data_IF_292999068066
#
_entry.id   IF_292999068066
#
_cell.length_a   1.000
_cell.length_b   1.000
_cell.length_c   1.000
_cell.angle_alpha   90.00
_cell.angle_beta   90.00
_cell.angle_gamma   90.00
#
_symmetry.space_group_name_H-M   'P 1'
#
loop_
_entity.id
_entity.type
_entity.pdbx_description
1 polymer ?
#
# COMPACT_ATOMS: atom_id res chain seq x y z
N UNK A 1 -32.83 -31.59 -38.81
CA UNK A 1 -32.49 -31.37 -37.41
C UNK A 1 -30.77 -30.63 -37.66
N UNK A 2 -30.63 -29.56 -36.65
CA UNK A 2 -29.60 -28.65 -36.67
C UNK A 2 -29.20 -28.57 -34.95
N UNK A 3 -28.45 -29.64 -34.65
CA UNK A 3 -28.49 -28.93 -32.73
C UNK A 3 -27.21 -29.21 -33.02
N UNK A 4 -26.36 -27.91 -33.22
CA UNK A 4 -24.55 -28.20 -33.04
C UNK A 4 -24.13 -26.55 -32.59
N UNK A 5 -25.04 -25.87 -32.41
CA UNK A 5 -23.85 -24.55 -32.09
C UNK A 5 -24.28 -23.91 -30.99
N UNK A 6 -25.16 -24.46 -29.93
CA UNK A 6 -25.24 -24.03 -28.37
C UNK A 6 -24.05 -24.30 -27.44
N UNK A 7 -22.89 -25.31 -27.42
CA UNK A 7 -22.67 -25.46 -26.35
C UNK A 7 -20.94 -24.79 -26.54
N UNK A 8 -20.69 -24.31 -28.12
CA UNK A 8 -19.68 -23.48 -27.89
C UNK A 8 -19.46 -22.42 -27.38
N UNK A 9 -20.69 -21.53 -27.18
CA UNK A 9 -20.43 -20.56 -26.89
C UNK A 9 -20.34 -20.48 -25.33
N UNK A 10 -20.58 -21.45 -24.79
CA UNK A 10 -20.69 -21.39 -22.95
C UNK A 10 -19.24 -21.76 -22.50
N UNK A 11 -18.69 -22.49 -23.30
CA UNK A 11 -16.68 -22.65 -23.18
C UNK A 11 -15.97 -21.59 -23.44
N UNK A 12 -16.57 -20.35 -24.36
CA UNK A 12 -15.96 -19.00 -24.70
C UNK A 12 -15.77 -18.21 -23.32
N UNK A 13 -16.99 -18.16 -22.44
CA UNK A 13 -17.31 -16.97 -22.03
C UNK A 13 -16.62 -17.78 -20.14
N UNK A 14 -16.33 -18.92 -19.78
CA UNK A 14 -15.85 -19.12 -18.56
C UNK A 14 -14.32 -19.19 -19.21
N UNK A 15 -13.33 -19.07 -20.42
CA UNK A 15 -11.77 -18.64 -20.00
C UNK A 15 -11.70 -17.52 -20.35
N UNK A 16 -12.64 -16.58 -20.20
CA UNK A 16 -12.34 -15.17 -20.14
C UNK A 16 -12.06 -14.57 -19.20
N UNK A 17 -13.09 -15.15 -18.08
CA UNK A 17 -13.34 -14.74 -16.28
C UNK A 17 -11.93 -15.09 -15.93
N UNK A 18 -11.24 -16.24 -15.80
CA UNK A 18 -10.37 -16.85 -15.65
C UNK A 18 -9.13 -16.10 -16.25
N UNK A 19 -8.40 -15.70 -16.70
CA UNK A 19 -7.90 -14.64 -17.19
C UNK A 19 -7.27 -13.52 -16.75
N UNK A 20 -9.13 -12.73 -16.34
CA UNK A 20 -9.02 -11.30 -15.71
C UNK A 20 -8.96 -11.67 -14.17
N UNK A 21 -9.09 -12.64 -13.45
CA UNK A 21 -8.84 -13.33 -12.27
C UNK A 21 -7.52 -13.32 -11.77
N UNK A 22 -6.60 -13.43 -12.49
CA UNK A 22 -5.09 -13.95 -12.36
C UNK A 22 -4.27 -13.25 -11.74
N UNK A 23 -4.57 -11.91 -12.43
CA UNK A 23 -3.75 -9.99 -12.14
C UNK A 23 -4.17 -9.91 -10.52
N UNK A 24 -5.51 -9.62 -9.94
CA UNK A 24 -6.33 -9.53 -9.01
C UNK A 24 -5.91 -10.40 -7.88
N UNK A 25 -6.00 -11.58 -8.04
CA UNK A 25 -5.14 -12.29 -6.80
C UNK A 25 -3.82 -12.61 -6.93
N UNK A 26 -3.09 -12.57 -7.93
CA UNK A 26 -1.29 -11.97 -7.64
C UNK A 26 -0.71 -10.62 -6.82
N UNK A 27 -2.22 -9.82 -7.30
CA UNK A 27 -1.87 -8.32 -6.34
C UNK A 27 -2.42 -8.26 -5.02
N UNK A 28 -3.00 -9.70 -4.78
CA UNK A 28 -3.76 -9.22 -3.37
C UNK A 28 -3.09 -10.20 -2.21
N UNK A 29 -2.09 -11.08 -3.24
CA UNK A 29 -1.51 -12.29 -2.48
C UNK A 29 -0.02 -11.15 -1.98
N UNK A 30 0.46 -10.49 -2.98
CA UNK A 30 1.66 -9.69 -2.80
C UNK A 30 1.26 -8.22 -1.94
N UNK A 31 0.07 -7.81 -1.81
CA UNK A 31 -0.34 -6.85 -0.80
C UNK A 31 -0.60 -7.14 0.24
N UNK A 32 -1.07 -8.25 0.47
CA UNK A 32 -0.96 -9.18 1.88
C UNK A 32 0.48 -9.58 2.58
N UNK A 33 1.45 -10.05 1.81
CA UNK A 33 2.53 -10.04 1.60
C UNK A 33 3.56 -9.11 2.77
N UNK A 34 2.90 -7.79 2.14
CA UNK A 34 3.31 -6.52 2.09
C UNK A 34 2.68 -5.38 3.12
N UNK A 35 1.91 -5.91 3.75
CA UNK A 35 0.98 -4.91 4.24
C UNK A 35 0.82 -5.69 5.63
N UNK A 36 0.99 -4.98 6.76
CA UNK A 36 1.43 -5.11 8.35
C UNK A 36 0.42 -4.44 8.93
N UNK A 37 0.26 -4.75 10.05
CA UNK A 37 -1.37 -4.03 10.80
C UNK A 37 -0.29 -3.88 12.67
N UNK A 38 -0.92 -2.34 12.73
CA UNK A 38 -0.37 -2.03 14.23
C UNK A 38 -1.73 -1.51 14.90
N UNK A 39 -2.17 -1.72 16.28
CA UNK A 39 -3.01 -1.32 17.40
C UNK A 39 -1.79 -0.15 18.43
N UNK A 40 -2.00 0.85 18.62
CA UNK A 40 -1.82 1.71 19.63
C UNK A 40 -3.12 1.93 21.01
N UNK A 41 -2.92 0.81 22.06
CA UNK A 41 -4.00 1.56 23.03
C UNK A 41 -3.65 2.24 23.92
N UNK A 42 -4.56 3.12 24.69
CA UNK A 42 -4.12 4.21 25.56
C UNK A 42 -5.13 3.73 27.04
N UNK A 43 -5.22 3.50 27.68
CA UNK A 43 -5.74 2.69 28.72
C UNK A 43 -6.78 1.91 28.45
N UNK A 44 -8.21 1.94 28.30
CA UNK A 44 -8.92 0.77 27.17
C UNK A 44 -9.28 1.37 26.29
N UNK A 45 -8.92 1.83 25.70
CA UNK A 45 -9.31 2.71 24.21
C UNK A 45 -8.65 2.65 23.09
N UNK A 46 -8.44 2.43 22.23
CA UNK A 46 -7.42 2.75 21.04
C UNK A 46 -7.15 3.95 20.59
N UNK A 47 -5.93 4.26 20.75
CA UNK A 47 -5.35 5.73 20.44
C UNK A 47 -5.30 5.84 18.70
N UNK A 48 -4.55 4.53 18.09
CA UNK A 48 -3.99 4.50 16.53
C UNK A 48 -4.85 3.12 16.37
N UNK A 49 -5.29 2.77 14.91
CA UNK A 49 -5.40 1.34 14.20
C UNK A 49 -4.56 1.64 12.98
N UNK A 50 -3.95 1.74 12.52
CA UNK A 50 -2.83 1.73 11.07
C UNK A 50 -2.84 0.36 10.69
N UNK A 51 -2.73 0.47 9.46
CA UNK A 51 -2.70 -0.82 8.65
C UNK A 51 -1.55 -0.20 7.21
N UNK A 52 -0.75 -0.79 7.28
CA UNK A 52 0.30 -0.35 6.33
C UNK A 52 1.03 -1.09 5.44
N UNK A 53 1.37 -0.36 4.30
CA UNK A 53 1.74 -1.59 3.26
C UNK A 53 2.72 -0.86 2.24
N UNK A 54 4.06 -2.12 2.60
CA UNK A 54 5.03 -1.24 1.98
C UNK A 54 5.64 -1.44 0.48
N UNK A 55 5.72 -0.47 -0.32
CA UNK A 55 5.75 -0.02 -1.35
C UNK A 55 7.42 -1.05 -2.42
N UNK A 56 7.31 -1.96 -1.79
CA UNK A 56 8.72 -3.21 -2.51
C UNK A 56 8.76 -2.89 -4.06
N UNK A 57 9.52 -3.02 -4.46
CA UNK A 57 9.75 -3.49 -5.99
C UNK A 57 8.38 -4.38 -6.71
N UNK A 58 8.43 -5.19 -6.09
CA UNK A 58 7.11 -6.54 -6.44
C UNK A 58 6.01 -6.05 -6.22
N UNK A 59 5.38 -5.40 -4.94
CA UNK A 59 4.35 -4.57 -4.73
C UNK A 59 4.19 -3.79 -5.90
N UNK A 60 5.27 -2.74 -6.51
CA UNK A 60 5.24 -1.67 -7.19
C UNK A 60 4.72 -2.77 -8.53
N UNK A 61 5.09 -3.53 -9.06
CA UNK A 61 4.79 -4.16 -10.37
C UNK A 61 3.74 -4.75 -10.28
N UNK A 62 3.16 -5.32 -8.60
CA UNK A 62 1.53 -5.20 -9.14
C UNK A 62 0.68 -4.83 -9.05
N UNK A 63 1.04 -3.60 -7.95
CA UNK A 63 0.18 -2.65 -8.40
C UNK A 63 0.14 -1.90 -9.52
N UNK A 64 0.93 -1.60 -10.63
CA UNK A 64 0.62 -1.36 -11.84
C UNK A 64 -0.40 -2.60 -12.44
N UNK A 65 0.12 -3.67 -12.46
CA UNK A 65 -0.71 -4.46 -13.19
C UNK A 65 -2.07 -4.03 -13.09
N UNK A 66 -2.25 -4.26 -11.78
CA UNK A 66 -3.90 -4.07 -10.90
C UNK A 66 -4.27 -2.49 -11.25
N UNK A 67 -3.43 -1.50 -11.65
CA UNK A 67 -3.75 -0.14 -11.93
C UNK A 67 -4.38 -0.08 -13.35
N UNK A 68 -3.43 -0.87 -14.54
CA UNK A 68 -3.88 -1.22 -15.72
C UNK A 68 -5.25 -1.70 -16.01
N UNK A 69 -5.31 -3.12 -15.04
CA UNK A 69 -6.45 -4.03 -14.88
C UNK A 69 -7.84 -3.17 -14.55
N UNK A 70 -7.52 -1.83 -14.03
CA UNK A 70 -8.61 -1.46 -13.05
C UNK A 70 -9.30 0.13 -14.10
N UNK A 71 -7.87 0.72 -14.62
CA UNK A 71 -8.28 1.73 -15.47
C UNK A 71 -8.26 1.56 -16.59
N UNK A 72 -7.92 1.06 -17.53
CA UNK A 72 -7.45 0.61 -18.86
C UNK A 72 -6.52 1.69 -19.29
N UNK A 73 -5.69 2.43 -18.65
CA UNK A 73 -4.93 3.86 -19.13
C UNK A 73 -4.83 3.85 -20.72
N UNK A 74 -4.22 4.31 -21.35
CA UNK A 74 -3.35 4.81 -22.74
C UNK A 74 -1.96 4.36 -21.97
N UNK A 75 -1.40 3.30 -22.96
CA UNK A 75 -0.25 3.02 -22.90
C UNK A 75 0.90 3.99 -22.77
N UNK A 76 0.80 5.37 -22.76
CA UNK A 76 1.55 6.76 -22.93
C UNK A 76 1.18 6.88 -20.92
N UNK A 77 0.04 6.75 -20.31
CA UNK A 77 -0.26 7.16 -18.93
C UNK A 77 0.45 5.65 -18.44
N UNK A 78 0.22 4.80 -18.78
CA UNK A 78 0.69 3.55 -18.18
C UNK A 78 2.59 3.24 -18.00
N UNK A 79 3.00 3.79 -18.91
CA UNK A 79 4.48 3.69 -19.30
C UNK A 79 4.93 5.20 -18.18
N UNK A 80 4.22 6.41 -18.14
CA UNK A 80 4.51 7.39 -17.07
C UNK A 80 4.13 7.06 -15.96
N UNK A 81 3.37 5.98 -15.32
CA UNK A 81 2.80 5.79 -13.99
C UNK A 81 4.60 5.01 -13.42
N UNK A 82 4.52 4.03 -14.68
CA UNK A 82 5.69 3.14 -14.30
C UNK A 82 6.96 3.75 -14.13
N UNK A 83 7.16 4.43 -15.05
CA UNK A 83 8.67 5.50 -15.01
C UNK A 83 8.49 6.45 -13.59
N UNK A 84 7.44 6.83 -12.93
CA UNK A 84 7.42 7.40 -11.49
C UNK A 84 7.77 6.57 -10.17
N UNK A 85 6.92 5.51 -10.67
CA UNK A 85 7.36 4.13 -9.79
C UNK A 85 8.40 3.30 -9.51
N UNK A 86 9.52 3.76 -10.70
CA UNK A 86 11.05 3.13 -10.79
C UNK A 86 11.54 4.14 -10.17
N UNK A 87 11.33 5.75 -10.61
CA UNK A 87 12.07 6.55 -9.94
C UNK A 87 12.05 6.87 -8.53
N UNK A 88 10.45 6.49 -7.85
CA UNK A 88 10.51 6.37 -6.81
C UNK A 88 11.03 5.33 -5.65
N UNK A 89 10.80 4.22 -6.20
CA UNK A 89 11.29 3.18 -5.93
C UNK A 89 13.03 3.17 -5.71
N UNK A 90 13.73 4.21 -6.50
CA UNK A 90 15.32 4.11 -6.49
C UNK A 90 15.74 5.29 -5.04
N UNK A 91 14.25 6.02 -5.48
CA UNK A 91 14.90 7.46 -3.89
C UNK A 91 14.40 7.10 -2.93
N UNK A 92 13.39 6.27 -2.43
CA UNK A 92 12.78 6.17 -1.31
C UNK A 92 12.07 5.03 -1.14
N UNK A 93 12.17 4.64 0.26
CA UNK A 93 11.43 3.29 1.18
C UNK A 93 9.77 4.38 0.86
N UNK A 94 8.78 3.74 0.29
CA UNK A 94 7.68 4.52 0.69
C UNK A 94 6.77 3.35 1.10
N UNK A 95 5.69 3.84 2.22
CA UNK A 95 4.67 3.42 2.94
C UNK A 95 3.14 3.78 2.47
N UNK A 96 2.17 3.01 1.91
CA UNK A 96 0.90 3.87 2.02
C UNK A 96 0.03 2.87 3.04
N UNK A 97 -0.08 3.77 3.83
CA UNK A 97 -1.22 3.58 5.18
C UNK A 97 -2.51 4.28 5.13
N UNK A 98 -3.56 3.20 5.92
CA UNK A 98 -5.03 3.85 6.44
C UNK A 98 -4.60 3.90 8.01
N UNK A 99 -5.32 4.86 8.46
CA UNK A 99 -4.91 4.95 9.90
C UNK A 99 -6.34 5.45 10.77
N UNK A 100 -7.07 4.88 11.42
CA UNK A 100 -7.89 5.64 12.50
C UNK A 100 -7.61 5.68 14.25
N UNK A 101 -7.69 7.35 14.48
CA UNK A 101 -6.90 7.48 15.41
C UNK A 101 -8.41 8.40 16.15
N UNK A 102 -8.48 8.21 17.46
CA UNK A 102 -9.07 8.91 18.32
C UNK A 102 -8.79 10.46 18.57
N UNK A 103 -7.90 10.65 18.40
CA UNK A 103 -6.90 11.80 18.40
C UNK A 103 -7.37 12.81 17.51
N UNK A 104 -8.42 14.24 17.74
CA UNK A 104 -8.93 15.03 17.22
C UNK A 104 -7.75 15.68 16.51
N UNK A 105 -8.52 16.47 15.33
CA UNK A 105 -7.15 17.46 14.61
C UNK A 105 -6.48 17.01 12.84
N UNK A 106 -6.34 17.79 12.80
CA UNK A 106 -5.56 17.08 10.97
C UNK A 106 -4.23 17.49 10.98
N UNK A 107 -3.54 17.82 12.26
CA UNK A 107 -1.66 17.61 12.08
C UNK A 107 -1.25 15.96 12.92
N UNK A 108 -1.89 14.78 12.29
CA UNK A 108 -1.87 13.75 12.89
C UNK A 108 -0.50 13.03 12.51
N UNK A 109 -0.11 13.01 11.27
CA UNK A 109 1.08 12.82 10.89
C UNK A 109 2.05 13.35 10.24
N UNK A 110 3.28 13.76 10.35
CA UNK A 110 4.07 14.72 9.95
C UNK A 110 5.84 14.71 10.10
N UNK A 111 6.39 15.73 9.44
CA UNK A 111 7.74 15.81 10.01
C UNK A 111 7.99 16.59 10.97
N UNK A 112 6.66 17.44 11.28
CA UNK A 112 7.01 18.59 12.34
C UNK A 112 5.65 18.64 13.14
N UNK A 113 5.98 19.10 14.46
CA UNK A 113 5.19 18.64 15.38
C UNK A 113 3.93 17.83 14.77
N UNK A 114 3.85 17.01 14.90
CA UNK A 114 2.70 15.86 14.43
C UNK A 114 2.21 14.90 15.54
N UNK A 115 1.24 14.70 16.14
CA UNK A 115 0.88 13.95 17.24
C UNK A 115 1.33 12.34 16.88
N UNK A 116 1.33 11.50 15.81
CA UNK A 116 1.86 10.61 15.31
C UNK A 116 3.29 11.14 14.62
N UNK A 117 4.35 10.32 15.56
CA UNK A 117 5.57 10.46 15.05
C UNK A 117 5.95 9.42 13.74
N UNK A 118 6.08 8.97 12.59
CA UNK A 118 6.84 8.02 12.15
C UNK A 118 8.36 8.10 11.91
N UNK A 119 9.26 6.80 12.86
CA UNK A 119 10.28 6.47 11.74
C UNK A 119 10.70 5.03 11.16
N UNK A 120 12.01 5.12 10.71
CA UNK A 120 11.74 3.53 9.78
C UNK A 120 13.22 3.60 10.17
N UNK A 121 13.29 2.15 10.20
CA UNK A 121 15.25 1.37 10.31
C UNK A 121 14.76 0.44 9.40
N UNK A 122 15.89 0.49 8.38
CA UNK A 122 16.03 -0.64 7.26
C UNK A 122 17.19 -1.39 7.58
N UNK A 123 17.43 -2.99 7.83
CA UNK A 123 18.59 -3.72 8.87
C UNK A 123 19.14 -2.81 9.77
N UNK A 124 18.39 -1.74 10.69
CA UNK A 124 18.33 -1.97 11.85
C UNK A 124 19.02 0.08 11.73
N UNK A 125 19.55 0.40 10.24
CA UNK A 125 19.68 1.66 9.88
C UNK A 125 18.89 2.31 9.62
N UNK A 126 18.59 4.09 10.62
CA UNK A 126 17.72 4.80 10.39
C UNK A 126 17.39 5.30 9.09
N UNK A 127 16.36 5.33 8.21
CA UNK A 127 15.81 5.76 7.44
C UNK A 127 15.34 7.25 7.11
N UNK A 128 15.52 8.75 7.34
CA UNK A 128 15.20 10.11 7.73
C UNK A 128 13.68 9.97 7.15
N UNK A 129 12.75 10.46 7.61
CA UNK A 129 11.71 10.92 6.90
C UNK A 129 11.54 11.55 5.78
N UNK A 130 11.21 12.05 5.03
CA UNK A 130 10.79 12.93 4.40
C UNK A 130 9.84 13.73 3.29
N UNK A 131 8.76 13.30 4.09
CA UNK A 131 7.50 13.77 3.51
C UNK A 131 6.45 12.67 4.12
N UNK A 132 5.16 13.00 4.26
CA UNK A 132 3.93 12.66 4.88
C UNK A 132 2.91 13.21 4.08
N UNK A 133 2.22 12.56 3.15
CA UNK A 133 1.24 13.18 2.53
C UNK A 133 -0.41 13.09 2.75
N UNK A 134 -1.06 13.32 3.07
CA UNK A 134 -2.70 13.03 3.38
C UNK A 134 -3.44 13.14 2.16
N UNK A 135 -3.62 12.00 1.99
CA UNK A 135 -5.07 11.69 0.66
C UNK A 135 -6.72 12.10 1.05
N UNK A 136 -6.44 13.40 1.23
CA UNK A 136 -7.88 14.23 1.55
C UNK A 136 -9.01 13.32 1.15
N UNK A 137 -9.25 13.15 -0.15
CA UNK A 137 -10.20 12.68 -0.85
C UNK A 137 -9.55 11.19 -1.86
N UNK A 138 -9.82 10.49 -1.22
CA UNK A 138 -9.33 9.14 -1.59
C UNK A 138 -10.34 8.99 -3.25
N UNK A 139 -9.93 8.74 -4.00
CA UNK A 139 -11.33 8.00 -5.15
C UNK A 139 -11.44 6.27 -5.20
N UNK A 140 -12.79 6.34 -5.86
CA UNK A 140 -12.71 4.52 -5.59
C UNK A 140 -11.96 3.70 -6.14
N UNK A 141 -10.75 4.16 -7.44
CA UNK A 141 -9.60 3.20 -7.41
C UNK A 141 -8.43 3.29 -6.06
N UNK A 142 -8.40 4.38 -5.57
CA UNK A 142 -7.86 4.40 -4.08
C UNK A 142 -8.29 2.52 -3.26
N UNK A 143 -9.63 2.73 -2.98
CA UNK A 143 -9.96 1.65 -1.86
C UNK A 143 -10.34 0.81 -2.99
N UNK A 144 -10.28 0.48 -4.05
CA UNK A 144 -9.49 -0.64 -5.09
C UNK A 144 -8.22 -1.04 -5.18
N UNK A 145 -7.05 0.02 -4.83
CA UNK A 145 -5.78 -0.25 -4.69
C UNK A 145 -4.93 -0.22 -3.36
N UNK A 146 -5.88 -0.25 -2.48
CA UNK A 146 -5.25 -0.21 -0.94
C UNK A 146 -6.79 -0.47 -0.08
N UNK A 147 -6.87 -1.92 -0.45
CA UNK A 147 -7.69 -2.86 0.67
C UNK A 147 -8.03 -2.50 2.25
N UNK A 148 -7.00 -2.01 2.75
CA UNK A 148 -7.02 -1.54 4.41
C UNK A 148 -7.65 -0.21 4.61
N UNK A 149 -7.94 0.52 3.59
CA UNK A 149 -8.48 1.70 3.34
C UNK A 149 -10.41 1.46 3.74
N UNK A 150 -10.79 2.11 4.71
CA UNK A 150 -12.58 2.03 4.73
C UNK A 150 -12.98 3.66 4.64
N UNK A 151 -14.56 3.77 5.14
CA UNK A 151 -14.79 4.88 5.06
C UNK A 151 -14.93 5.22 6.40
N UNK A 152 -13.67 4.84 7.67
CA UNK A 152 -13.36 5.12 8.76
C UNK A 152 -11.92 5.97 9.29
N UNK A 153 -11.24 5.21 8.10
CA UNK A 153 -9.88 5.50 7.76
C UNK A 153 -9.34 6.82 6.90
N UNK A 154 -8.60 7.23 7.63
CA UNK A 154 -7.71 8.35 6.51
C UNK A 154 -6.65 7.27 5.75
N UNK A 155 -6.33 8.02 4.53
CA UNK A 155 -5.64 7.77 3.56
C UNK A 155 -4.17 8.35 3.22
N UNK A 156 -2.91 7.78 3.62
CA UNK A 156 -1.76 8.73 4.02
C UNK A 156 -0.75 7.60 3.06
N UNK A 157 0.50 8.74 2.93
CA UNK A 157 1.70 8.05 2.43
C UNK A 157 2.73 8.71 2.95
N UNK A 158 3.63 7.75 3.38
CA UNK A 158 5.14 8.15 3.99
C UNK A 158 6.18 8.02 3.00
N UNK A 159 7.09 8.54 2.81
CA UNK A 159 8.51 8.52 2.66
C UNK A 159 9.50 8.29 3.40
N UNK A 160 10.33 7.48 3.18
CA UNK A 160 11.50 7.53 3.55
C UNK A 160 13.21 8.01 2.82
N UNK A 161 13.78 8.42 2.80
CA UNK A 161 15.54 8.66 2.00
C UNK A 161 15.40 6.83 2.36
N UNK A 162 15.95 6.32 1.14
CA UNK A 162 16.42 4.67 0.99
C UNK A 162 18.04 4.92 1.22
N UNK A 163 18.31 5.31 2.86
CA UNK A 163 19.92 5.01 2.77
C UNK A 163 20.24 3.53 2.46
N UNK A 164 19.60 2.86 3.00
CA UNK A 164 19.90 1.31 3.15
C UNK A 164 18.91 0.80 1.81
N UNK A 165 19.86 0.36 0.39
CA UNK A 165 19.08 0.41 -0.74
C UNK A 165 18.53 -1.45 -1.05
N UNK A 166 19.23 -2.69 -0.25
CA UNK A 166 18.26 -3.71 -0.55
C UNK A 166 17.90 -3.89 0.97
N UNK A 167 17.49 -3.68 1.61
CA UNK A 167 17.39 -3.97 3.27
C UNK A 167 16.74 -5.46 3.18
N UNK A 168 17.13 -6.43 3.87
CA UNK A 168 16.72 -7.59 4.44
C UNK A 168 14.88 -7.29 5.36
N UNK A 169 15.46 -6.19 6.31
CA UNK A 169 14.49 -6.23 7.32
C UNK A 169 13.94 -4.90 7.23
N UNK A 170 12.56 -4.26 7.22
CA UNK A 170 12.37 -3.07 7.57
C UNK A 170 11.20 -2.88 8.32
N UNK A 171 11.69 -1.72 9.46
CA UNK A 171 10.71 -1.63 11.04
C UNK A 171 9.99 -0.54 10.16
N UNK A 172 9.00 0.07 10.26
CA UNK A 172 8.25 0.90 10.91
C UNK A 172 7.60 1.21 12.19
N UNK A 173 8.06 2.47 13.11
CA UNK A 173 7.32 2.66 14.20
C UNK A 173 6.53 3.67 14.55
N UNK A 174 5.57 3.67 14.73
CA UNK A 174 4.79 4.54 14.66
C UNK A 174 4.39 4.61 16.15
N UNK A 175 4.20 6.22 16.79
CA UNK A 175 4.67 6.90 18.17
C UNK A 175 4.32 8.07 18.67
N UNK A 176 3.25 8.50 19.95
CA UNK A 176 3.18 9.80 20.13
C UNK A 176 3.25 9.47 21.95
N UNK A 177 2.77 10.34 22.66
CA UNK A 177 2.45 10.41 24.07
C UNK A 177 1.86 9.38 24.47
N UNK A 178 0.84 8.68 23.54
CA UNK A 178 -0.44 7.82 23.71
C UNK A 178 0.45 6.27 23.52
N UNK A 179 1.60 6.25 23.49
CA UNK A 179 2.33 5.19 23.10
C UNK A 179 2.83 4.73 21.85
N UNK A 180 3.16 3.91 21.72
CA UNK A 180 4.06 3.14 20.22
C UNK A 180 3.82 2.00 19.95
N UNK A 181 3.56 1.66 18.40
CA UNK A 181 3.60 0.52 17.93
C UNK A 181 4.68 0.44 17.20
N UNK A 182 5.33 -1.10 16.00
CA UNK A 182 5.63 -1.37 14.78
C UNK A 182 5.53 -2.10 14.19
N UNK A 183 5.74 -1.68 13.00
CA UNK A 183 5.18 -2.83 11.73
C UNK A 183 6.65 -3.22 11.46
N UNK A 184 6.12 -4.61 11.07
CA UNK A 184 7.98 -5.20 10.71
C UNK A 184 7.87 -6.03 9.51
N UNK A 185 8.59 -5.44 8.69
CA UNK A 185 8.18 -6.37 7.02
C UNK A 185 9.79 -7.19 6.73
N UNK A 186 9.52 -8.56 6.48
CA UNK A 186 10.90 -9.48 6.08
C UNK A 186 10.59 -9.09 4.98
N UNK A 187 11.69 -8.81 4.15
CA UNK A 187 11.94 -8.65 2.29
C UNK A 187 12.92 -9.87 2.24
N UNK A 188 12.32 -10.96 1.29
CA UNK A 188 12.80 -11.83 0.58
C UNK A 188 13.97 -11.38 0.13
N UNK A 189 15.44 -11.66 0.34
CA UNK A 189 16.35 -11.47 -0.86
C UNK A 189 16.23 -11.91 -2.49
N UNK A 190 16.46 -11.15 -3.49
CA UNK A 190 15.62 -10.89 -4.45
C UNK A 190 17.09 -11.85 -5.45
#
# INVERSE_FOLDING_TARGET
MRAGSLAVALLLVSALASVAAKPRREYLRTYDAYTEHVVVYFGFSTALNMRATLLTRSMREALHKERVRLMSPSDENAADFEARMARDLDAYHEIVFSADTAVQNAEKFGTTDAHWNLRMTADGVDQPLVAVEHIRRPTPVHFALYPHLNIWSELWIARFERVTTSPRTVEVVVGSGYGSGTLTYELSPR
#
